data_IF_819757895208
#
_entry.id   IF_819757895208
#
_cell.length_a   1.000
_cell.length_b   1.000
_cell.length_c   1.000
_cell.angle_alpha   90.00
_cell.angle_beta   90.00
_cell.angle_gamma   90.00
#
_symmetry.space_group_name_H-M   'P 1'
#
loop_
_entity.id
_entity.type
_entity.pdbx_description
1 polymer ?
#
# COMPACT_ATOMS: atom_id res chain seq x y z
N UNK A 1 1.49 -21.50 20.40
CA UNK A 1 2.81 -20.72 19.93
C UNK A 1 1.63 -20.10 18.79
N UNK A 2 2.38 -18.65 19.05
CA UNK A 2 2.01 -17.57 17.89
C UNK A 2 1.58 -17.70 16.49
N UNK A 3 -0.07 -17.69 16.29
CA UNK A 3 -0.25 -18.41 14.92
C UNK A 3 -0.56 -17.20 14.07
N UNK A 4 0.79 -16.92 13.28
CA UNK A 4 0.51 -15.77 12.19
C UNK A 4 -0.21 -16.89 10.99
N UNK A 5 -0.50 -15.33 10.04
CA UNK A 5 -0.68 -15.88 8.24
C UNK A 5 0.05 -17.05 7.69
N UNK A 6 0.02 -17.78 7.37
CA UNK A 6 0.92 -19.12 6.41
C UNK A 6 1.74 -17.95 5.10
N UNK A 7 1.38 -16.96 4.79
CA UNK A 7 1.93 -16.30 4.04
C UNK A 7 3.44 -15.56 4.52
N UNK A 8 3.38 -15.57 5.84
CA UNK A 8 4.41 -15.12 6.64
C UNK A 8 5.79 -15.78 6.34
N UNK A 9 7.30 -14.93 5.84
CA UNK A 9 8.32 -16.15 5.55
C UNK A 9 8.78 -15.68 6.86
N UNK A 10 8.70 -16.47 8.36
CA UNK A 10 9.17 -17.10 9.20
C UNK A 10 10.75 -16.45 9.44
N UNK A 11 11.93 -16.79 8.14
CA UNK A 11 13.21 -16.18 8.46
C UNK A 11 13.48 -15.02 7.93
N UNK A 12 12.22 -13.89 7.89
CA UNK A 12 12.73 -12.45 7.72
C UNK A 12 12.27 -11.52 8.77
N UNK A 13 12.95 -11.48 9.82
CA UNK A 13 12.33 -10.89 10.82
C UNK A 13 11.43 -9.15 10.31
N UNK A 14 12.15 -8.47 9.22
CA UNK A 14 11.09 -7.47 8.94
C UNK A 14 9.41 -7.66 8.93
N UNK A 15 9.65 -9.29 7.89
CA UNK A 15 8.27 -9.33 7.38
C UNK A 15 7.44 -9.74 8.80
N UNK A 16 8.20 -10.49 9.93
CA UNK A 16 7.19 -10.83 10.86
C UNK A 16 6.80 -9.60 11.48
N UNK A 17 7.52 -8.26 11.64
CA UNK A 17 7.51 -7.16 12.38
C UNK A 17 5.85 -6.53 11.33
N UNK A 18 6.14 -6.60 10.04
CA UNK A 18 5.24 -6.12 9.10
C UNK A 18 3.63 -6.67 9.43
N UNK A 19 3.79 -7.80 9.49
CA UNK A 19 2.65 -8.61 9.93
C UNK A 19 1.79 -8.24 11.03
N UNK A 20 2.89 -8.30 12.05
CA UNK A 20 2.34 -8.14 13.41
C UNK A 20 2.55 -7.19 13.63
N UNK A 21 2.55 -5.92 13.33
CA UNK A 21 2.61 -4.05 13.74
C UNK A 21 2.18 -3.27 12.59
N UNK A 22 1.34 -3.94 11.54
CA UNK A 22 1.12 -3.11 10.56
C UNK A 22 -0.06 -3.71 9.49
N UNK A 23 0.28 -5.07 9.04
CA UNK A 23 -0.47 -5.15 8.31
C UNK A 23 -2.03 -5.58 8.73
N UNK A 24 -3.02 -5.23 7.95
CA UNK A 24 -4.74 -5.41 8.87
C UNK A 24 -4.80 -4.43 9.59
N UNK A 25 -3.78 -3.73 10.16
CA UNK A 25 -4.46 -2.90 11.33
C UNK A 25 -4.93 -1.24 10.99
N UNK A 26 -5.76 -1.34 11.51
CA UNK A 26 -6.32 -0.06 10.44
C UNK A 26 -5.70 1.21 10.47
N UNK A 27 -5.10 1.88 9.51
CA UNK A 27 -4.53 3.05 9.31
C UNK A 27 -5.12 4.43 8.57
N UNK A 28 -4.79 5.27 9.49
CA UNK A 28 -5.95 6.51 9.44
C UNK A 28 -4.79 7.82 8.86
N UNK A 29 -3.59 7.63 8.77
CA UNK A 29 -2.42 8.95 8.69
C UNK A 29 -2.00 8.79 7.32
N UNK A 30 -2.65 9.55 6.56
CA UNK A 30 -2.36 9.99 5.12
C UNK A 30 -1.36 9.67 4.42
N UNK A 31 -0.10 10.35 5.13
CA UNK A 31 1.21 10.64 4.90
C UNK A 31 2.12 8.74 4.65
N UNK A 32 1.43 7.84 6.04
CA UNK A 32 1.53 6.93 5.92
C UNK A 32 0.79 5.26 4.44
N UNK A 33 -0.69 6.64 4.95
CA UNK A 33 -1.69 5.85 3.35
C UNK A 33 -1.06 6.22 2.17
N UNK A 34 0.05 7.05 2.10
CA UNK A 34 0.66 7.46 0.56
C UNK A 34 1.96 7.01 0.56
N UNK A 35 2.25 6.82 1.53
CA UNK A 35 3.42 5.42 1.33
C UNK A 35 3.39 4.25 1.31
N UNK A 36 2.29 3.45 1.81
CA UNK A 36 1.77 2.37 1.65
C UNK A 36 1.24 2.42 -0.09
N UNK A 37 0.36 3.23 -0.44
CA UNK A 37 0.11 2.88 -1.62
C UNK A 37 1.14 3.36 -2.81
N UNK A 38 2.12 3.94 -2.35
CA UNK A 38 3.30 3.88 -3.29
C UNK A 38 4.08 2.80 -3.52
N UNK A 39 4.19 2.08 -2.09
CA UNK A 39 5.45 0.56 -2.10
C UNK A 39 4.41 -0.14 -2.39
N UNK A 40 3.02 -0.54 -2.73
CA UNK A 40 2.23 -1.31 -3.70
C UNK A 40 2.57 -1.43 -5.30
N UNK A 41 2.47 -0.21 -5.60
CA UNK A 41 2.95 0.11 -7.38
C UNK A 41 4.38 -0.66 -7.50
N UNK A 42 5.04 -0.55 -6.38
CA UNK A 42 6.46 -1.34 -6.56
C UNK A 42 6.26 -3.35 -6.73
N UNK A 43 5.13 -3.15 -5.83
CA UNK A 43 5.20 -4.86 -5.94
C UNK A 43 5.13 -5.72 -6.96
N UNK A 44 4.39 -4.63 -8.29
CA UNK A 44 4.21 -5.00 -9.22
C UNK A 44 5.06 -6.45 -10.27
N UNK A 45 5.32 -7.46 -10.27
CA UNK A 45 6.02 -7.92 -10.92
C UNK A 45 6.84 -8.51 -9.50
N UNK A 46 6.97 -8.20 -8.42
CA UNK A 46 7.98 -8.51 -7.03
C UNK A 46 7.85 -9.34 -6.03
N UNK A 47 8.41 -9.74 -4.95
CA UNK A 47 7.54 -10.19 -3.91
C UNK A 47 7.64 -8.48 -2.82
N UNK A 48 6.72 -9.04 -2.13
CA UNK A 48 6.47 -8.22 -1.18
C UNK A 48 7.44 -7.67 -0.23
N UNK A 49 8.34 -8.35 0.05
CA UNK A 49 9.42 -8.61 0.60
C UNK A 49 10.24 -7.38 0.14
N UNK A 50 10.33 -7.80 -1.11
CA UNK A 50 11.53 -7.35 -1.63
C UNK A 50 11.93 -5.82 -1.75
N UNK A 51 9.87 -5.34 -1.75
CA UNK A 51 10.01 -3.72 -1.44
C UNK A 51 10.35 -3.62 -0.13
N UNK A 52 9.83 -4.42 0.94
CA UNK A 52 9.54 -3.83 2.38
C UNK A 52 10.81 -3.98 2.83
N UNK A 53 11.98 -4.87 2.38
CA UNK A 53 13.47 -4.62 2.37
C UNK A 53 14.67 -3.24 1.83
N UNK A 54 13.24 -3.09 1.15
CA UNK A 54 13.90 -1.43 0.08
C UNK A 54 13.25 -0.21 0.71
N UNK A 55 11.85 -0.53 2.05
CA UNK A 55 11.90 0.54 2.37
C UNK A 55 12.14 2.09 2.76
N UNK A 56 13.16 1.95 3.52
CA UNK A 56 14.09 2.42 3.98
C UNK A 56 14.26 3.81 2.94
N UNK A 57 15.30 3.20 1.94
CA UNK A 57 16.17 3.36 0.99
C UNK A 57 14.82 4.01 0.26
N UNK A 58 13.94 3.49 -0.08
CA UNK A 58 13.01 4.89 -0.46
C UNK A 58 12.35 5.81 0.27
N UNK A 59 12.18 5.79 1.42
CA UNK A 59 11.97 6.85 2.17
C UNK A 59 13.32 7.85 2.35
N UNK A 60 14.25 7.55 2.00
CA UNK A 60 15.41 8.45 1.51
C UNK A 60 15.25 9.09 0.27
N UNK A 61 15.18 8.20 -0.43
CA UNK A 61 15.26 8.60 -2.33
C UNK A 61 13.50 9.33 -2.09
N UNK A 62 12.49 9.20 -1.49
CA UNK A 62 11.55 10.07 -1.99
C UNK A 62 10.99 10.91 -0.80
N UNK A 63 12.32 12.08 -0.38
CA UNK A 63 11.69 13.01 0.82
C UNK A 63 11.01 12.12 2.28
N UNK A 64 11.15 11.16 2.51
CA UNK A 64 10.71 10.57 4.11
C UNK A 64 8.86 10.15 3.25
N UNK A 65 8.54 9.96 2.11
CA UNK A 65 7.44 10.12 1.09
C UNK A 65 6.44 11.10 2.04
N UNK A 66 6.98 12.25 1.92
CA UNK A 66 6.57 13.72 2.45
C UNK A 66 5.80 14.09 1.04
N UNK A 67 4.25 14.56 0.89
CA UNK A 67 3.13 14.00 -0.12
C UNK A 67 3.75 15.11 -0.76
N UNK A 68 3.79 16.60 -0.26
CA UNK A 68 4.15 18.12 -1.08
C UNK A 68 5.50 18.07 -1.65
N UNK A 69 6.72 17.21 -1.15
CA UNK A 69 7.48 17.28 -1.16
C UNK A 69 8.02 16.17 -2.43
N UNK A 70 7.42 15.25 -2.38
CA UNK A 70 7.23 14.34 -3.36
C UNK A 70 6.63 14.77 -4.82
N UNK A 71 5.84 15.53 -4.27
CA UNK A 71 4.91 16.03 -5.41
C UNK A 71 5.39 16.92 -6.32
N UNK A 72 6.45 18.00 -5.27
CA UNK A 72 7.11 19.17 -6.13
C UNK A 72 8.58 18.57 -6.94
N UNK A 73 9.14 17.20 -7.01
CA UNK A 73 10.19 16.49 -7.64
C UNK A 73 10.22 16.50 -8.77
N UNK A 74 11.18 17.54 -9.62
CA UNK A 74 11.65 17.41 -10.85
C UNK A 74 11.67 16.45 -11.98
N UNK A 75 11.55 16.45 -12.54
CA UNK A 75 12.31 15.07 -13.63
C UNK A 75 13.57 14.84 -13.80
N UNK A 76 14.70 15.73 -13.13
CA UNK A 76 16.12 16.19 -13.26
C UNK A 76 16.18 14.78 -12.11
N UNK A 77 15.49 15.33 -11.00
CA UNK A 77 15.49 14.58 -9.49
C UNK A 77 15.14 12.80 -9.62
N UNK A 78 14.11 12.30 -10.57
CA UNK A 78 13.61 11.14 -10.72
C UNK A 78 14.22 10.46 -11.49
N UNK A 79 14.84 11.48 -12.71
CA UNK A 79 15.98 10.45 -13.46
C UNK A 79 17.30 9.68 -12.87
N UNK A 80 17.83 11.21 -11.81
CA UNK A 80 18.84 10.59 -11.07
C UNK A 80 18.29 9.13 -10.32
N UNK A 81 17.16 9.02 -9.79
CA UNK A 81 17.03 7.99 -8.76
C UNK A 81 17.14 6.68 -9.62
N UNK A 82 17.44 7.04 -10.95
CA UNK A 82 17.34 5.63 -11.67
C UNK A 82 19.11 4.64 -11.53
N UNK A 83 19.57 5.60 -11.03
CA UNK A 83 20.99 5.47 -11.02
C UNK A 83 21.54 5.02 -9.48
N UNK A 84 20.68 5.04 -8.46
CA UNK A 84 20.45 4.53 -7.18
C UNK A 84 20.12 3.24 -7.23
N UNK A 85 21.08 2.24 -6.86
CA UNK A 85 21.17 0.57 -6.82
C UNK A 85 20.37 0.43 -5.60
N UNK A 86 20.31 1.04 -4.64
CA UNK A 86 19.60 0.77 -3.19
C UNK A 86 17.55 0.45 -3.46
N UNK A 87 16.92 1.38 -4.79
CA UNK A 87 15.84 0.89 -4.67
C UNK A 87 15.19 0.37 -6.30
N UNK A 88 13.57 0.17 -6.65
CA UNK A 88 13.98 -0.36 -7.67
C UNK A 88 13.98 0.77 -8.97
N UNK A 89 15.16 0.45 -9.12
CA UNK A 89 14.98 1.41 -10.71
C UNK A 89 14.32 1.40 -11.77
N UNK A 90 13.22 1.50 -11.53
CA UNK A 90 12.14 1.26 -12.66
C UNK A 90 11.21 2.88 -13.07
N UNK A 91 11.93 3.15 -14.02
CA UNK A 91 11.50 4.70 -14.80
C UNK A 91 9.56 4.76 -14.55
N UNK A 92 9.02 3.92 -15.12
CA UNK A 92 7.82 4.06 -15.11
C UNK A 92 6.96 4.34 -13.54
N UNK A 93 7.38 3.65 -12.66
CA UNK A 93 6.91 3.72 -11.28
C UNK A 93 7.55 4.88 -10.15
N UNK A 94 8.49 4.97 -10.64
CA UNK A 94 9.51 6.27 -10.00
C UNK A 94 8.46 7.15 -10.36
N UNK A 95 8.40 7.47 -11.96
CA UNK A 95 7.24 8.39 -12.07
C UNK A 95 6.21 8.38 -11.81
N UNK A 96 5.76 7.58 -11.89
CA UNK A 96 4.35 7.49 -10.72
C UNK A 96 4.23 7.88 -9.21
N UNK A 97 5.41 7.77 -8.63
CA UNK A 97 5.16 7.93 -7.16
C UNK A 97 4.91 9.61 -6.94
N UNK A 98 5.68 10.54 -8.21
CA UNK A 98 5.44 12.00 -8.12
C UNK A 98 3.78 11.82 -8.51
N UNK A 99 3.58 11.23 -9.90
CA UNK A 99 1.94 11.66 -10.29
C UNK A 99 0.95 11.65 -9.20
N UNK A 100 1.41 10.13 -8.51
CA UNK A 100 0.50 9.74 -7.66
C UNK A 100 0.46 11.07 -5.82
N UNK A 101 1.49 11.26 -5.57
CA UNK A 101 1.40 13.15 -4.74
C UNK A 101 0.43 13.39 -5.00
N UNK A 102 0.86 13.86 -6.44
CA UNK A 102 -0.15 15.40 -7.21
C UNK A 102 -1.64 14.73 -7.42
N UNK A 103 -2.11 13.48 -7.61
CA UNK A 103 -3.17 13.12 -7.66
C UNK A 103 -3.58 13.20 -5.85
N UNK A 104 -2.89 12.58 -5.42
CA UNK A 104 -3.40 12.59 -3.41
C UNK A 104 -3.54 13.89 -2.81
N UNK A 105 -2.68 15.04 -3.25
CA UNK A 105 -2.89 16.48 -3.18
C UNK A 105 -4.38 17.11 -3.70
N UNK A 106 -4.75 16.57 -4.87
CA UNK A 106 -6.06 16.93 -5.39
C UNK A 106 -7.25 16.35 -4.82
N UNK A 107 -6.82 14.82 -4.58
CA UNK A 107 -7.88 14.49 -3.29
C UNK A 107 -8.03 15.10 -2.15
N UNK A 108 -7.07 15.29 -1.44
CA UNK A 108 -7.08 16.12 0.30
C UNK A 108 -8.04 17.18 -0.53
N UNK A 109 -7.87 17.83 -1.37
CA UNK A 109 -8.50 19.31 -1.69
C UNK A 109 -10.00 19.61 -1.62
N UNK A 110 -10.64 17.57 -2.20
CA UNK A 110 -11.60 17.57 -2.59
C UNK A 110 -12.60 17.18 -1.31
N UNK A 111 -12.18 16.11 -0.81
CA UNK A 111 -12.99 15.16 0.54
C UNK A 111 -11.89 15.28 1.76
N UNK A 112 -11.00 16.50 2.02
CA UNK A 112 -10.51 16.61 3.22
C UNK A 112 -9.23 15.79 3.22
N UNK A 113 -9.06 14.91 3.49
CA UNK A 113 -8.14 14.03 3.41
C UNK A 113 -8.53 12.76 2.67
N UNK A 114 -7.25 11.60 2.34
CA UNK A 114 -7.55 10.52 1.84
C UNK A 114 -8.04 9.66 2.56
N UNK A 115 -7.50 9.52 3.59
CA UNK A 115 -8.39 8.78 4.81
C UNK A 115 -9.68 8.47 4.34
N UNK A 116 -10.67 9.91 5.02
CA UNK A 116 -11.68 10.06 4.49
C UNK A 116 -12.38 9.46 3.30
N UNK A 117 -11.83 9.70 2.11
CA UNK A 117 -12.05 9.28 0.92
C UNK A 117 -12.02 8.04 1.10
N UNK A 118 -11.44 7.33 1.66
CA UNK A 118 -11.00 5.81 1.50
C UNK A 118 -11.97 5.39 2.13
N UNK A 119 -12.25 5.21 3.18
CA UNK A 119 -12.93 4.94 4.11
C UNK A 119 -14.23 5.12 4.28
N UNK A 120 -14.69 6.13 3.33
CA UNK A 120 -15.90 6.24 2.78
C UNK A 120 -16.61 4.98 1.76
N UNK A 121 -15.62 3.96 1.79
CA UNK A 121 -15.73 3.02 0.75
C UNK A 121 -16.13 2.34 1.50
N UNK A 122 -16.00 1.89 2.74
CA UNK A 122 -16.61 0.92 3.82
C UNK A 122 -17.33 1.50 4.94
N UNK A 123 -17.93 2.63 4.30
CA UNK A 123 -18.69 3.23 6.08
C UNK A 123 -18.11 3.13 7.38
N UNK A 124 -16.56 3.54 6.87
CA UNK A 124 -16.06 3.81 8.37
C UNK A 124 -15.92 2.73 8.83
N UNK A 125 -15.75 1.49 8.31
CA UNK A 125 -15.61 -0.14 9.38
C UNK A 125 -14.90 -1.03 8.61
N UNK A 126 -13.58 -1.18 8.94
CA UNK A 126 -13.26 -2.48 8.45
C UNK A 126 -13.96 -3.89 8.28
N UNK A 127 -13.68 -4.48 7.24
CA UNK A 127 -14.29 -5.59 6.52
C UNK A 127 -13.76 -7.11 6.75
N UNK A 128 -14.26 -7.19 8.28
CA UNK A 128 -13.59 -8.45 8.46
C UNK A 128 -14.08 -9.82 7.65
N UNK A 129 -13.42 -10.51 6.72
CA UNK A 129 -13.41 -11.86 5.71
C UNK A 129 -13.03 -13.04 6.72
N UNK A 130 -13.77 -14.12 6.05
CA UNK A 130 -14.09 -15.26 6.43
C UNK A 130 -12.59 -15.86 5.53
N UNK A 131 -11.30 -16.11 6.22
CA UNK A 131 -9.97 -16.81 5.31
C UNK A 131 -9.32 -17.71 5.98
N UNK A 132 -9.49 -18.88 5.94
CA UNK A 132 -9.23 -20.38 6.15
C UNK A 132 -7.96 -20.45 5.43
N UNK A 133 -7.73 -20.12 4.51
CA UNK A 133 -6.51 -20.20 3.61
C UNK A 133 -6.47 -19.19 2.98
N UNK A 134 -5.52 -18.60 2.70
CA UNK A 134 -4.82 -17.20 1.96
C UNK A 134 -4.38 -17.52 0.82
N UNK A 135 -4.09 -18.63 0.38
CA UNK A 135 -4.26 -19.11 -0.99
C UNK A 135 -5.29 -18.92 -1.87
N UNK A 136 -6.60 -19.30 -1.22
CA UNK A 136 -7.75 -19.28 -1.66
C UNK A 136 -8.40 -17.87 -1.63
N UNK A 137 -7.93 -17.27 -0.32
CA UNK A 137 -8.49 -15.43 -1.01
C UNK A 137 -8.72 -15.22 -2.20
N UNK A 138 -9.29 -14.29 -2.42
CA UNK A 138 -9.42 -13.43 -4.04
C UNK A 138 -8.73 -12.35 -4.09
N UNK A 139 -8.18 -12.39 -5.36
CA UNK A 139 -6.91 -11.51 -5.60
C UNK A 139 -7.40 -10.22 -6.18
N UNK A 140 -8.73 -10.29 -6.42
CA UNK A 140 -9.71 -8.46 -6.43
C UNK A 140 -11.07 -8.92 -5.60
N UNK A 141 -11.45 -7.97 -5.43
CA UNK A 141 -12.89 -7.81 -4.91
C UNK A 141 -13.72 -6.52 -5.70
N UNK A 142 -15.02 -6.69 -5.54
CA UNK A 142 -15.82 -5.58 -6.10
C UNK A 142 -15.33 -4.39 -5.86
N UNK A 143 -15.37 -4.46 -4.40
CA UNK A 143 -14.57 -2.97 -4.00
C UNK A 143 -13.40 -2.75 -4.25
N UNK A 144 -12.29 -3.41 -4.21
CA UNK A 144 -10.82 -3.27 -5.28
C UNK A 144 -11.11 -2.78 -6.61
N UNK A 145 -11.95 -3.44 -7.55
CA UNK A 145 -12.39 -3.09 -8.57
C UNK A 145 -12.79 -1.41 -9.04
N UNK A 146 -13.70 -1.11 -7.68
CA UNK A 146 -14.57 -0.19 -7.79
C UNK A 146 -13.42 1.25 -7.38
N UNK A 147 -13.03 0.39 -6.61
CA UNK A 147 -11.42 2.23 -5.88
C UNK A 147 -10.55 2.12 -6.95
N UNK A 148 -10.07 0.86 -7.79
CA UNK A 148 -9.17 0.97 -8.85
C UNK A 148 -9.57 1.91 -9.58
N UNK A 149 -10.90 1.88 -10.38
CA UNK A 149 -11.60 2.20 -11.47
C UNK A 149 -11.89 3.94 -10.88
N UNK A 150 -11.83 4.27 -9.75
CA UNK A 150 -12.19 5.87 -9.09
C UNK A 150 -10.79 6.14 -9.11
N UNK A 151 -9.68 5.70 -8.74
CA UNK A 151 -8.37 6.15 -8.39
C UNK A 151 -7.72 6.68 -9.96
N UNK A 152 -7.90 5.55 -11.07
CA UNK A 152 -7.62 5.51 -12.41
C UNK A 152 -8.31 7.01 -12.71
N UNK A 153 -9.51 7.14 -12.73
CA UNK A 153 -10.10 8.89 -13.32
C UNK A 153 -9.55 9.78 -12.42
N UNK A 154 -8.79 9.74 -10.93
CA UNK A 154 -8.17 10.66 -10.56
C UNK A 154 -6.71 10.37 -10.27
N UNK A 155 -6.14 10.35 -12.01
CA UNK A 155 -5.21 10.52 -12.26
C UNK A 155 -4.28 9.03 -11.95
N UNK A 156 -4.45 8.60 -10.17
CA UNK A 156 -3.55 7.73 -9.67
C UNK A 156 -3.07 6.52 -10.98
N UNK A 157 -1.47 5.83 -10.83
CA UNK A 157 -1.12 5.57 -11.52
C UNK A 157 -0.32 3.92 -10.68
N UNK A 158 -0.48 2.76 -11.51
CA UNK A 158 -0.62 1.99 -11.27
C UNK A 158 -1.22 0.96 -10.09
N UNK A 159 -2.98 1.40 -9.76
CA UNK A 159 -3.59 1.42 -9.12
C UNK A 159 -4.44 0.48 -9.48
N UNK A 160 -3.73 -0.74 -10.09
CA UNK A 160 -5.36 -2.03 -10.73
C UNK A 160 -5.71 -2.77 -9.28
N UNK A 161 -6.80 -3.11 -9.89
CA UNK A 161 -7.51 -3.91 -8.69
C UNK A 161 -7.21 -5.18 -7.78
N UNK A 162 -5.78 -5.81 -8.25
CA UNK A 162 -5.59 -6.57 -7.52
C UNK A 162 -4.41 -5.92 -6.17
N UNK A 163 -3.62 -5.12 -7.09
CA UNK A 163 -2.56 -3.66 -6.41
C UNK A 163 -3.80 -3.12 -5.02
N UNK A 164 -4.82 -2.42 -5.31
CA UNK A 164 -5.53 -1.97 -4.80
C UNK A 164 -6.24 -3.19 -3.77
N UNK A 165 -6.52 -3.97 -3.46
CA UNK A 165 -6.85 -5.35 -2.57
C UNK A 165 -6.04 -5.17 -1.87
N UNK A 166 -4.71 -5.46 -2.48
CA UNK A 166 -3.40 -5.72 -1.21
C UNK A 166 -3.33 -4.62 -0.59
N UNK A 167 -3.27 -3.17 -0.94
CA UNK A 167 -3.17 -1.97 -0.67
C UNK A 167 -4.12 -1.97 0.44
N UNK A 168 -5.64 -2.19 0.13
CA UNK A 168 -6.57 -2.34 0.96
C UNK A 168 -6.60 -3.31 2.65
N UNK A 169 -5.86 -3.93 2.23
CA UNK A 169 -5.80 -5.43 3.70
C UNK A 169 -4.35 -4.95 3.74
N UNK A 170 -3.78 -4.46 3.48
CA UNK A 170 -2.51 -3.76 4.33
C UNK A 170 -2.66 -2.35 5.32
N UNK A 171 -3.39 -1.44 4.27
CA UNK A 171 -4.00 -0.52 5.40
C UNK A 171 -5.23 -0.95 6.68
N UNK A 172 -5.46 -1.50 6.57
CA UNK A 172 -6.84 -2.62 7.31
C UNK A 172 -8.34 -1.81 7.27
N UNK A 173 -8.18 -1.96 5.87
CA UNK A 173 -9.87 -1.60 5.20
C UNK A 173 -10.64 -2.85 5.29
N UNK A 174 -9.60 -3.86 4.79
CA UNK A 174 -9.88 -5.57 4.85
C UNK A 174 -9.00 -5.84 5.87
N UNK A 175 -9.42 -6.45 6.63
CA UNK A 175 -8.83 -7.85 7.59
C UNK A 175 -9.03 -9.05 6.77
N UNK A 176 -7.71 -9.58 6.25
CA UNK A 176 -8.04 -11.06 5.53
C UNK A 176 -6.60 -11.34 6.31
N UNK A 177 -6.33 -11.01 8.03
CA UNK A 177 -5.72 -12.54 8.95
C UNK A 177 -6.56 -13.85 8.39
N UNK A 178 -5.58 -14.43 8.12
CA UNK A 178 -6.49 -16.36 8.45
C UNK A 178 -7.00 -16.25 9.21
N UNK A 179 -8.40 -17.10 9.66
CA UNK A 179 -9.02 -17.65 10.89
C UNK A 179 -8.03 -17.68 12.03
N UNK A 180 -7.38 -18.50 11.54
CA UNK A 180 -6.41 -19.23 13.19
C UNK A 180 -5.23 -18.28 13.48
N UNK A 181 -5.07 -17.15 12.73
CA UNK A 181 -4.10 -15.86 13.04
C UNK A 181 -4.50 -15.12 14.07
N UNK A 182 -3.30 -14.54 14.93
CA UNK A 182 -3.71 -14.42 16.22
C UNK A 182 -4.03 -12.74 16.30
N UNK A 183 -3.87 -11.86 14.67
CA UNK A 183 -3.67 -10.66 14.51
C UNK A 183 -5.08 -10.66 13.95
N UNK A 184 -6.01 -11.48 14.03
CA UNK A 184 -7.44 -11.16 13.08
C UNK A 184 -8.49 -10.69 14.39
N UNK A 185 -8.71 -9.25 13.49
CA UNK A 185 -9.75 -8.75 14.42
C UNK A 185 -11.34 -9.62 14.48
N UNK A 186 -11.57 -9.13 15.73
CA UNK A 186 -12.98 -9.76 16.59
C UNK A 186 -12.96 -11.24 16.64
N UNK A 187 -11.93 -11.70 17.21
CA UNK A 187 -12.01 -13.01 17.22
C UNK A 187 -12.37 -13.01 18.46
#
# INVERSE_FOLDING_TARGET
>A
MTKRCSWVKMTNPLYIAYHDEEWGQPLHDDQALFELLCMETYQAGLSWETVLNKRQAFRQAFHGYQIQAVAEMTDTELEALLENPAIIRNRAKIFATRANAQAFLRLQAEYGSFDAYLWSFVEGKTIVNDVPDYRQAPAKTALSEKLAKDLKKRDFKFTGPVAVLSFLQAAGIVDDHENDCEWKSGR
#
